data_IF_397069377814
#
_entry.id   IF_397069377814
#
_cell.length_a   1.000
_cell.length_b   1.000
_cell.length_c   1.000
_cell.angle_alpha   90.00
_cell.angle_beta   90.00
_cell.angle_gamma   90.00
#
_symmetry.space_group_name_H-M   'P 1'
#
loop_
_entity.id
_entity.type
_entity.pdbx_description
1 polymer ?
#
# COMPACT_ATOMS: atom_id res chain seq x y z
N UNK A 1 -3.35 7.81 -12.54
CA UNK A 1 -3.43 7.66 -11.38
C UNK A 1 -2.05 7.00 -10.80
N UNK A 2 -1.86 6.84 -11.07
CA UNK A 2 -0.29 5.82 -10.76
C UNK A 2 1.00 7.51 -11.04
N UNK A 3 0.97 7.54 -12.19
CA UNK A 3 1.54 8.83 -12.73
C UNK A 3 2.10 10.27 -11.71
N UNK A 4 0.54 10.37 -11.14
CA UNK A 4 0.30 11.75 -10.20
C UNK A 4 0.63 11.57 -9.00
N UNK A 5 0.51 9.91 -8.31
CA UNK A 5 0.59 9.62 -7.40
C UNK A 5 2.24 9.16 -7.02
N UNK A 6 2.71 8.81 -8.56
CA UNK A 6 4.67 8.64 -7.86
C UNK A 6 5.15 10.37 -7.84
N UNK A 7 4.43 11.46 -8.57
CA UNK A 7 4.90 12.68 -8.38
C UNK A 7 4.91 12.92 -7.02
N UNK A 8 4.51 12.57 -6.15
CA UNK A 8 4.37 12.80 -4.48
C UNK A 8 5.45 12.51 -3.70
N UNK A 9 6.23 11.44 -4.71
CA UNK A 9 7.41 10.88 -3.39
C UNK A 9 8.55 11.68 -3.96
N UNK A 10 8.92 12.38 -2.78
CA UNK A 10 10.20 13.13 -2.72
C UNK A 10 11.65 12.16 -2.47
N UNK A 11 12.80 12.49 -2.80
CA UNK A 11 13.95 11.83 -1.77
C UNK A 11 13.54 12.17 -0.08
N UNK A 12 13.90 11.43 0.86
CA UNK A 12 13.79 11.14 1.84
C UNK A 12 12.35 10.62 2.40
N UNK A 13 11.25 9.99 1.49
CA UNK A 13 10.25 9.94 2.08
C UNK A 13 10.64 8.68 2.85
N UNK A 14 9.36 8.28 3.30
CA UNK A 14 9.31 6.45 3.72
C UNK A 14 7.75 6.50 3.21
N UNK A 15 7.89 5.74 2.81
CA UNK A 15 6.59 5.12 1.97
C UNK A 15 5.93 4.00 2.25
N UNK A 16 4.26 3.62 2.13
CA UNK A 16 3.80 2.54 2.31
C UNK A 16 3.06 2.66 0.55
N UNK A 17 3.31 1.57 0.19
CA UNK A 17 2.38 1.11 -1.07
C UNK A 17 1.67 -0.30 -0.94
N UNK A 18 0.20 -0.70 -0.72
CA UNK A 18 -0.43 -1.77 -0.54
C UNK A 18 0.02 -2.82 -1.72
N UNK A 19 -0.82 -3.90 -1.86
CA UNK A 19 -1.10 -5.32 -3.03
C UNK A 19 -1.51 -4.50 -4.05
N UNK A 20 -1.66 -3.38 -4.38
CA UNK A 20 -3.01 -3.07 -5.56
C UNK A 20 -2.84 -2.74 -6.85
N UNK A 21 -3.58 -3.43 -7.72
CA UNK A 21 -2.68 -2.88 -8.95
C UNK A 21 -2.93 -1.49 -9.27
N UNK A 22 -2.93 -0.55 -8.81
CA UNK A 22 -2.70 0.89 -9.03
C UNK A 22 -0.98 1.37 -8.21
N UNK A 23 -0.98 0.71 -6.97
CA UNK A 23 0.13 0.70 -6.20
C UNK A 23 1.58 -0.14 -7.04
N UNK A 24 0.75 -1.35 -7.49
CA UNK A 24 2.10 -1.97 -8.68
C UNK A 24 2.69 -0.88 -9.50
N UNK A 25 1.69 -0.08 -10.29
CA UNK A 25 1.90 0.43 -11.09
C UNK A 25 3.09 1.95 -10.64
N UNK A 26 2.45 2.45 -9.24
CA UNK A 26 3.06 3.12 -8.40
C UNK A 26 5.00 2.63 -8.78
N UNK A 27 4.73 1.55 -8.26
CA UNK A 27 5.94 0.75 -7.95
C UNK A 27 7.10 1.20 -9.40
N UNK A 28 6.35 0.63 -10.23
CA UNK A 28 6.86 0.88 -11.61
C UNK A 28 7.81 2.04 -12.08
N UNK A 29 6.98 3.13 -11.61
CA UNK A 29 7.56 4.62 -11.86
C UNK A 29 8.65 4.67 -11.23
N UNK A 30 8.66 3.85 -9.72
CA UNK A 30 9.43 4.33 -8.48
C UNK A 30 11.17 4.07 -8.97
N UNK A 31 11.34 3.22 -10.23
CA UNK A 31 12.56 3.06 -10.96
C UNK A 31 13.87 4.54 -10.93
N UNK A 32 12.88 5.52 -11.34
CA UNK A 32 13.49 6.97 -11.47
C UNK A 32 13.81 7.54 -10.40
N UNK A 33 12.79 7.22 -8.77
CA UNK A 33 13.55 7.90 -7.50
C UNK A 33 14.70 7.54 -6.78
N UNK A 34 15.13 8.03 -6.21
CA UNK A 34 16.43 7.93 -5.23
C UNK A 34 16.58 8.12 -3.50
N UNK A 35 16.76 7.52 -3.05
CA UNK A 35 16.83 7.81 -1.61
C UNK A 35 15.44 7.97 -0.79
N UNK A 36 14.82 6.25 -1.43
CA UNK A 36 13.46 6.28 -0.71
C UNK A 36 13.83 5.16 0.09
N UNK A 37 12.71 4.95 1.33
CA UNK A 37 12.27 3.36 1.47
C UNK A 37 10.74 3.49 1.65
N UNK A 38 10.73 2.25 1.15
CA UNK A 38 9.39 1.45 0.85
C UNK A 38 9.19 0.45 1.53
N UNK A 39 7.75 0.54 2.13
CA UNK A 39 7.36 -0.79 2.86
C UNK A 39 6.27 -1.34 2.10
N UNK A 40 6.07 -2.67 1.68
CA UNK A 40 4.65 -3.19 1.10
C UNK A 40 4.75 -4.49 1.41
N UNK A 41 3.28 -5.13 1.28
CA UNK A 41 2.83 -6.17 1.73
C UNK A 41 2.70 -6.57 0.21
N UNK A 42 2.82 -6.29 -0.70
CA UNK A 42 2.42 -7.01 -1.77
C UNK A 42 3.82 -7.33 -2.94
N UNK A 43 3.89 -8.98 -3.18
CA UNK A 43 4.72 -9.70 -3.22
C UNK A 43 4.70 -8.79 -5.17
N UNK A 44 3.69 -8.69 -5.81
CA UNK A 44 3.66 -8.18 -7.03
C UNK A 44 4.83 -6.95 -7.09
N UNK A 45 4.07 -5.87 -6.26
CA UNK A 45 4.84 -4.69 -5.51
C UNK A 45 6.08 -4.46 -5.08
N UNK A 46 6.28 -5.82 -4.69
CA UNK A 46 8.00 -5.67 -4.00
C UNK A 46 8.67 -6.11 -5.28
N UNK A 47 8.41 -7.29 -6.26
CA UNK A 47 8.81 -7.57 -7.38
C UNK A 47 9.11 -6.51 -8.20
N UNK A 48 8.37 -5.42 -8.12
CA UNK A 48 8.39 -4.20 -9.39
C UNK A 48 9.58 -3.10 -8.36
N UNK A 49 9.67 -3.01 -7.41
CA UNK A 49 10.52 -2.39 -6.81
C UNK A 49 12.12 -2.91 -6.80
N UNK A 50 12.53 -4.19 -7.54
CA UNK A 50 13.53 -4.90 -7.60
C UNK A 50 14.33 -4.35 -8.44
N UNK A 51 14.12 -3.64 -9.52
CA UNK A 51 14.82 -2.83 -10.20
C UNK A 51 14.69 -1.26 -10.06
N UNK A 52 14.33 -0.62 -9.16
CA UNK A 52 14.22 0.57 -8.35
C UNK A 52 15.43 0.92 -7.58
N UNK A 53 16.73 0.79 -7.91
CA UNK A 53 17.65 0.49 -7.18
C UNK A 53 17.96 1.57 -6.31
N UNK A 54 17.63 2.82 -6.20
CA UNK A 54 17.36 4.09 -4.95
C UNK A 54 16.58 3.79 -4.54
N UNK A 55 15.71 2.85 -4.20
CA UNK A 55 14.27 2.60 -3.17
C UNK A 55 14.91 1.52 -2.03
N UNK A 56 14.85 1.48 -0.77
CA UNK A 56 15.22 1.00 0.18
C UNK A 56 14.30 -0.08 0.31
N UNK A 57 14.14 -1.33 0.21
CA UNK A 57 12.59 -2.14 0.24
C UNK A 57 12.43 -2.85 1.48
N UNK A 58 11.57 -2.60 2.11
CA UNK A 58 10.69 -3.17 3.11
C UNK A 58 9.82 -4.46 2.88
N UNK A 59 9.91 -5.45 3.50
CA UNK A 59 8.44 -6.25 3.14
C UNK A 59 7.84 -6.40 4.51
N UNK A 60 6.47 -6.49 4.65
CA UNK A 60 5.75 -6.96 5.71
C UNK A 60 6.21 -8.11 6.58
N UNK A 61 5.87 -8.83 5.72
CA UNK A 61 6.30 -10.81 5.78
C UNK A 61 5.34 -11.04 6.39
N UNK A 62 4.93 -12.80 6.52
CA UNK A 62 3.72 -13.05 7.16
C UNK A 62 3.51 -14.19 5.96
N UNK A 63 1.89 -14.70 6.11
CA UNK A 63 1.42 -15.54 5.67
C UNK A 63 1.06 -14.63 4.03
N UNK A 64 1.30 -15.51 2.81
CA UNK A 64 1.16 -14.69 1.53
C UNK A 64 0.02 -15.61 0.64
N UNK A 65 -1.46 -14.74 1.03
CA UNK A 65 -2.65 -14.53 0.05
C UNK A 65 -2.00 -14.87 -1.00
N UNK A 66 -2.54 -16.01 -2.20
CA UNK A 66 -1.53 -16.24 -3.32
C UNK A 66 -2.69 -15.16 -4.16
N UNK A 67 -3.99 -15.39 -4.01
CA UNK A 67 -4.89 -14.66 -5.21
C UNK A 67 -4.74 -13.29 -5.47
N UNK A 68 -4.40 -12.50 -4.05
CA UNK A 68 -3.82 -11.23 -4.45
C UNK A 68 -2.08 -10.70 -4.14
N UNK A 69 -1.90 -11.80 -3.89
CA UNK A 69 -0.74 -11.54 -3.96
C UNK A 69 0.24 -10.81 -3.10
N UNK A 70 -0.66 -10.67 -1.60
CA UNK A 70 -0.39 -9.66 -0.37
C UNK A 70 -0.17 -10.72 0.48
N UNK A 71 0.64 -10.04 1.65
CA UNK A 71 0.77 -10.84 2.63
C UNK A 71 0.06 -10.52 3.79
N UNK A 72 -0.27 -10.61 4.86
CA UNK A 72 -0.93 -10.73 5.97
C UNK A 72 -1.05 -11.87 7.43
N UNK A 73 -1.38 -11.30 7.82
CA UNK A 73 -1.54 -12.02 9.39
C UNK A 73 -0.48 -11.09 10.40
N UNK A 74 -0.75 -11.79 11.97
CA UNK A 74 -0.06 -10.91 12.86
C UNK A 74 1.39 -10.83 12.82
N UNK A 75 2.36 -11.46 12.03
CA UNK A 75 3.58 -10.77 11.96
C UNK A 75 3.22 -9.38 10.99
N UNK A 76 2.47 -10.10 9.43
CA UNK A 76 2.50 -8.42 9.06
C UNK A 76 2.34 -7.37 9.81
N UNK A 77 0.96 -7.05 10.45
CA UNK A 77 0.87 -6.20 11.67
C UNK A 77 1.57 -6.03 12.32
N UNK A 78 2.71 -6.63 13.28
CA UNK A 78 3.44 -6.50 14.24
C UNK A 78 4.86 -5.71 13.07
N UNK A 79 4.91 -6.07 12.12
CA UNK A 79 6.19 -5.38 11.32
C UNK A 79 5.86 -3.98 11.23
N UNK A 80 4.74 -3.65 10.98
CA UNK A 80 4.73 -1.92 11.29
C UNK A 80 4.75 -1.46 12.44
N UNK A 81 4.26 -1.92 13.58
CA UNK A 81 4.72 -1.07 14.66
C UNK A 81 5.50 0.17 15.53
N UNK A 82 6.80 -0.61 14.87
CA UNK A 82 7.88 0.36 15.07
C UNK A 82 8.21 1.22 13.62
N UNK A 83 7.70 1.52 12.89
CA UNK A 83 7.52 2.47 12.27
C UNK A 83 6.70 3.63 12.02
N UNK A 84 7.57 4.99 11.24
CA UNK A 84 6.46 5.75 11.01
C UNK A 84 6.68 6.00 10.06
N UNK A 85 5.56 6.72 8.95
CA UNK A 85 5.69 6.49 7.33
C UNK A 85 5.46 7.52 7.12
N UNK A 86 5.76 8.45 5.90
CA UNK A 86 5.41 10.38 5.49
C UNK A 86 4.24 10.09 4.60
N UNK A 87 3.88 9.03 3.80
CA UNK A 87 2.87 8.24 3.06
C UNK A 87 2.46 7.01 2.78
N UNK A 88 0.83 6.85 2.69
CA UNK A 88 0.56 5.65 2.65
C UNK A 88 -0.07 5.36 0.83
N UNK A 89 0.30 4.94 0.22
CA UNK A 89 -0.42 4.64 -0.88
C UNK A 89 -1.58 3.65 -1.12
N UNK A 90 -2.66 3.30 -1.02
CA UNK A 90 -3.97 2.57 -0.47
C UNK A 90 -4.57 2.10 -1.77
N UNK A 91 -4.81 0.33 -2.67
CA UNK A 91 -5.66 0.57 -3.32
C UNK A 91 -6.87 0.13 -2.67
N UNK A 92 -7.79 0.46 -3.23
CA UNK A 92 -9.47 0.09 -2.63
C UNK A 92 -10.48 -0.71 -3.25
N UNK A 93 -10.86 -1.39 -2.92
CA UNK A 93 -12.09 -2.37 -3.54
C UNK A 93 -13.37 -1.46 -3.82
N UNK A 94 -13.55 -0.61 -2.43
CA UNK A 94 -14.56 0.10 -2.52
C UNK A 94 -14.19 1.23 -1.38
N UNK A 95 -15.03 2.46 -1.91
CA UNK A 95 -15.04 3.85 -0.87
C UNK A 95 -16.56 4.55 -0.91
N UNK A 96 -16.53 4.82 0.22
CA UNK A 96 -18.20 5.38 0.61
C UNK A 96 -17.58 6.65 1.08
N UNK A 97 -18.01 7.63 1.37
CA UNK A 97 -17.94 8.89 2.25
C UNK A 97 -18.06 9.07 3.20
N UNK A 98 -18.91 8.34 3.95
CA UNK A 98 -20.33 8.20 5.18
C UNK A 98 -18.84 7.17 6.01
N UNK A 99 -18.92 5.88 4.75
CA UNK A 99 -18.45 4.81 5.91
C UNK A 99 -16.66 3.91 5.32
N UNK A 100 -16.24 5.50 4.72
CA UNK A 100 -14.57 5.23 4.72
C UNK A 100 -14.34 3.78 3.41
N UNK A 101 -13.24 3.38 3.43
CA UNK A 101 -12.71 2.67 2.83
C UNK A 101 -13.05 0.81 3.09
N UNK A 102 -13.07 0.10 2.05
CA UNK A 102 -13.91 -1.36 2.50
C UNK A 102 -13.18 -2.56 1.75
N UNK A 103 -12.77 -3.58 2.02
CA UNK A 103 -12.30 -4.76 1.43
C UNK A 103 -13.34 -5.91 1.68
N UNK A 104 -13.74 -7.24 0.46
CA UNK A 104 -13.92 -8.14 1.13
C UNK A 104 -13.17 -9.16 2.05
N UNK A 105 -12.08 -8.67 2.73
CA UNK A 105 -11.23 -9.64 3.05
C UNK A 105 -10.55 -9.31 4.75
N UNK A 106 -11.01 -9.91 6.35
CA UNK A 106 -10.96 -9.36 7.13
C UNK A 106 -9.29 -9.43 7.68
N UNK A 107 -8.32 -9.99 6.81
CA UNK A 107 -6.97 -9.98 7.45
C UNK A 107 -6.74 -8.59 6.56
N UNK A 108 -6.95 -8.51 5.22
CA UNK A 108 -6.73 -7.10 4.64
C UNK A 108 -7.48 -6.23 5.32
N UNK A 109 -8.26 -5.91 5.69
CA UNK A 109 -8.78 -5.21 6.42
C UNK A 109 -8.32 -4.50 7.36
N UNK A 110 -7.51 -5.32 8.36
CA UNK A 110 -7.04 -5.46 10.15
C UNK A 110 -5.36 -4.35 8.96
N UNK A 111 -4.77 -5.39 8.43
CA UNK A 111 -3.47 -4.51 7.88
C UNK A 111 -3.44 -3.03 7.66
N UNK A 112 -4.69 -2.95 6.66
CA UNK A 112 -4.50 -2.05 6.05
C UNK A 112 -5.03 -0.33 7.45
N UNK A 113 -5.72 -0.93 8.24
CA UNK A 113 -6.05 0.02 9.31
C UNK A 113 -4.60 -0.04 10.34
N UNK A 114 -3.69 -1.02 10.48
CA UNK A 114 -2.69 -0.95 10.92
C UNK A 114 -1.45 0.04 9.96
N UNK A 115 -1.65 0.25 8.39
CA UNK A 115 -0.85 0.65 7.62
C UNK A 115 -1.32 2.21 7.53
N UNK A 116 -2.67 2.70 7.65
CA UNK A 116 -3.31 3.93 8.46
C UNK A 116 -2.98 4.60 9.06
N UNK A 117 -2.93 3.56 10.57
CA UNK A 117 -2.32 4.05 11.88
C UNK A 117 -0.93 4.69 12.36
N UNK A 118 -0.13 4.24 10.89
CA UNK A 118 1.72 4.52 10.77
C UNK A 118 2.26 5.45 10.23
N UNK A 119 0.59 6.29 9.07
CA UNK A 119 1.29 7.21 7.84
C UNK A 119 0.35 8.47 8.44
N UNK A 120 1.69 9.32 8.27
CA UNK A 120 1.28 10.69 8.45
C UNK A 120 -0.12 10.87 7.24
N UNK A 121 0.45 10.96 6.00
CA UNK A 121 -0.92 11.31 5.02
C UNK A 121 -1.23 9.43 4.15
N UNK A 122 -2.33 9.29 4.30
CA UNK A 122 -3.58 8.85 3.70
C UNK A 122 -3.70 8.79 2.09
N UNK A 123 -3.47 8.37 1.02
CA UNK A 123 -3.82 8.57 -0.49
C UNK A 123 -4.36 7.14 -0.63
N UNK A 124 -5.49 7.07 -1.23
CA UNK A 124 -5.94 6.40 -1.81
C UNK A 124 -6.42 6.04 -3.22
N UNK A 125 -5.95 5.65 -3.96
CA UNK A 125 -5.27 5.56 -5.23
C UNK A 125 -6.29 3.93 -5.46
N UNK A 126 -7.56 4.67 -6.45
CA UNK A 126 -8.91 4.02 -6.91
C UNK A 126 -9.20 4.71 -8.37
N UNK A 127 -9.65 3.88 -9.29
CA UNK A 127 -10.83 4.47 -10.17
C UNK A 127 -11.95 4.94 -10.01
N UNK A 128 -12.79 5.67 -10.78
CA UNK A 128 -14.22 6.25 -10.28
C UNK A 128 -15.26 5.09 -10.08
N UNK A 129 -14.85 3.97 -10.50
CA UNK A 129 -15.86 2.68 -10.54
C UNK A 129 -15.79 2.00 -9.29
N UNK A 130 -15.31 2.76 -8.38
CA UNK A 130 -14.82 2.27 -6.63
C UNK A 130 -15.58 2.72 -6.18
N UNK A 131 -15.54 4.19 -6.29
CA UNK A 131 -17.13 4.86 -5.75
C UNK A 131 -18.73 4.60 -5.17
N UNK A 132 -19.08 5.35 -4.21
CA UNK A 132 -20.29 4.62 -3.94
C UNK A 132 -20.71 3.33 -3.35
N UNK A 133 -19.86 2.54 -3.09
CA UNK A 133 -19.91 1.22 -2.96
C UNK A 133 -19.43 0.41 -1.28
N UNK A 134 -19.05 -0.16 -1.34
CA UNK A 134 -19.11 -1.33 0.30
C UNK A 134 -18.94 -2.49 0.46
N UNK A 135 -17.71 -2.71 1.06
CA UNK A 135 -17.80 -4.53 1.05
C UNK A 135 -17.81 -4.68 2.38
N UNK A 136 -17.93 -6.06 2.85
CA UNK A 136 -18.15 -6.41 4.53
C UNK A 136 -17.01 -5.84 5.53
N UNK A 137 -16.13 -5.65 5.26
CA UNK A 137 -14.72 -5.32 6.35
C UNK A 137 -14.08 -3.80 6.17
N UNK A 138 -14.37 -3.48 7.09
CA UNK A 138 -13.41 -2.18 7.43
C UNK A 138 -12.06 -1.98 7.85
#
# INVERSE_FOLDING_TARGET
>A
IARAAAELIQPGHRVILDSGTTTYEIARLMRQHTNVIAMTNGMNVANALLEAEGVELLMTGGHLRRQSQSFYGDQAEQSLQNYHFDMLFLGVDAIDLERGVSTHNEDEARLNRRMCEVAERIIVVTDSTKFNRSSLHK
#
